data_IF_447266205575
#
_entry.id   IF_447266205575
#
_cell.length_a   1.000
_cell.length_b   1.000
_cell.length_c   1.000
_cell.angle_alpha   90.00
_cell.angle_beta   90.00
_cell.angle_gamma   90.00
#
_symmetry.space_group_name_H-M   'P 1'
#
loop_
_entity.id
_entity.type
_entity.pdbx_description
1 polymer ?
#
# COMPACT_ATOMS: atom_id res chain seq x y z
N UNK A 1 -24.76 -31.16 -5.83
CA UNK A 1 -25.31 -29.67 -5.56
C UNK A 1 -24.36 -29.32 -4.58
N UNK A 2 -24.09 -30.12 -3.32
CA UNK A 2 -23.40 -29.98 -2.06
C UNK A 2 -21.76 -29.91 -2.00
N UNK A 3 -21.51 -30.92 -3.64
CA UNK A 3 -19.70 -31.48 -3.57
C UNK A 3 -19.54 -30.17 -4.13
N UNK A 4 -20.26 -29.68 -5.54
CA UNK A 4 -19.68 -28.38 -6.39
C UNK A 4 -19.41 -27.26 -5.53
N UNK A 5 -20.24 -27.10 -4.24
CA UNK A 5 -20.22 -25.96 -3.95
C UNK A 5 -18.68 -25.96 -2.89
N UNK A 6 -18.37 -27.21 -2.14
CA UNK A 6 -17.53 -27.81 -1.45
C UNK A 6 -15.90 -27.41 -1.90
N UNK A 7 -16.49 -28.15 -3.57
CA UNK A 7 -15.09 -27.70 -4.60
C UNK A 7 -14.62 -25.91 -4.71
N UNK A 8 -15.50 -25.24 -5.03
CA UNK A 8 -15.33 -23.87 -4.80
C UNK A 8 -15.18 -23.23 -4.06
N UNK A 9 -15.47 -23.87 -2.56
CA UNK A 9 -14.85 -23.00 -1.46
C UNK A 9 -13.67 -23.10 -1.19
N UNK A 10 -13.16 -24.60 -0.97
CA UNK A 10 -11.53 -25.26 -0.98
C UNK A 10 -10.84 -24.22 -1.91
N UNK A 11 -11.33 -24.31 -3.63
CA UNK A 11 -10.68 -23.29 -4.62
C UNK A 11 -10.17 -21.96 -3.99
N UNK A 12 -11.38 -21.44 -3.29
CA UNK A 12 -11.36 -20.05 -2.87
C UNK A 12 -10.25 -19.40 -1.80
N UNK A 13 -10.49 -20.48 -0.79
CA UNK A 13 -9.28 -20.56 -0.05
C UNK A 13 -8.01 -20.89 -0.47
N UNK A 14 -7.53 -21.75 -0.98
CA UNK A 14 -6.13 -21.71 -1.65
C UNK A 14 -5.47 -20.96 -2.27
N UNK A 15 -6.80 -20.26 -3.01
CA UNK A 15 -6.52 -18.98 -3.92
C UNK A 15 -5.74 -17.97 -3.01
N UNK A 16 -6.90 -17.30 -1.85
CA UNK A 16 -6.45 -16.60 -1.16
C UNK A 16 -5.30 -16.82 -0.45
N UNK A 17 -4.98 -18.16 0.12
CA UNK A 17 -3.93 -18.41 1.40
C UNK A 17 -2.29 -17.86 0.26
N UNK A 18 -2.20 -18.54 -1.36
CA UNK A 18 -1.69 -18.51 -1.79
C UNK A 18 -0.64 -16.50 -2.17
N UNK A 19 -2.42 -16.05 -2.88
CA UNK A 19 -2.31 -14.23 -2.65
C UNK A 19 -1.72 -13.74 -1.86
N UNK A 20 -2.11 -14.29 -0.56
CA UNK A 20 -1.80 -13.47 0.81
C UNK A 20 0.00 -13.44 1.00
N UNK A 21 0.67 -13.67 0.99
CA UNK A 21 2.35 -13.57 1.16
C UNK A 21 2.79 -12.43 -0.27
N UNK A 22 2.04 -12.81 -1.48
CA UNK A 22 2.42 -11.56 -2.73
C UNK A 22 1.64 -10.27 -2.21
N UNK A 23 0.60 -10.25 -1.96
CA UNK A 23 -0.04 -9.16 -1.72
C UNK A 23 0.78 -8.25 -0.56
N UNK A 24 1.14 -8.94 0.41
CA UNK A 24 1.95 -8.51 1.53
C UNK A 24 3.16 -7.87 1.16
N UNK A 25 4.14 -8.85 0.55
CA UNK A 25 5.36 -8.37 -0.10
C UNK A 25 4.71 -6.81 -0.90
N UNK A 26 3.89 -6.85 -1.91
CA UNK A 26 3.89 -5.61 -2.98
C UNK A 26 3.55 -4.69 -1.78
N UNK A 27 2.72 -4.25 -0.97
CA UNK A 27 2.15 -3.42 -0.01
C UNK A 27 3.31 -2.90 0.39
N UNK A 28 4.23 -4.03 0.95
CA UNK A 28 5.37 -3.46 1.92
C UNK A 28 6.52 -3.12 0.80
N UNK A 29 6.66 -3.27 -0.20
CA UNK A 29 7.51 -2.33 -1.16
C UNK A 29 7.05 -1.27 -1.70
N UNK A 30 5.73 -0.80 -1.69
CA UNK A 30 4.87 0.05 -1.17
C UNK A 30 4.94 1.39 -0.40
N UNK A 31 5.10 0.73 1.00
CA UNK A 31 5.88 2.16 2.27
C UNK A 31 7.16 2.12 1.41
N UNK A 32 8.32 1.81 1.24
CA UNK A 32 9.37 1.62 0.54
C UNK A 32 8.99 2.83 -0.23
N UNK A 33 8.66 2.76 -1.49
CA UNK A 33 8.14 3.70 -2.46
C UNK A 33 7.58 4.90 -2.21
N UNK A 34 6.31 5.13 -1.01
CA UNK A 34 6.28 6.07 -0.82
C UNK A 34 6.73 6.69 0.32
N UNK A 35 8.21 6.37 0.84
CA UNK A 35 9.39 7.07 1.62
C UNK A 35 9.99 7.98 0.39
N UNK A 36 10.93 7.03 -0.49
CA UNK A 36 10.94 7.69 -2.07
C UNK A 36 10.11 9.10 -2.50
N UNK A 37 9.16 8.54 -2.62
CA UNK A 37 7.80 10.08 -2.89
C UNK A 37 8.22 11.25 -1.78
N UNK A 38 8.49 10.93 -0.51
CA UNK A 38 8.25 11.87 -0.20
C UNK A 38 10.06 12.21 -0.26
N UNK A 39 11.10 11.94 -0.37
CA UNK A 39 12.77 12.17 -0.73
C UNK A 39 12.60 13.28 -1.89
N UNK A 40 11.66 12.84 -2.65
CA UNK A 40 11.81 13.48 -4.63
C UNK A 40 10.66 14.64 -4.16
N UNK A 41 9.74 14.69 -3.13
CA UNK A 41 9.02 16.18 -3.35
C UNK A 41 9.67 16.80 -2.37
N UNK A 42 10.58 16.13 -1.47
CA UNK A 42 11.58 17.26 -0.87
C UNK A 42 12.53 17.92 -1.51
N UNK A 43 13.34 17.07 -2.28
CA UNK A 43 14.18 17.74 -3.35
C UNK A 43 13.67 18.80 -4.33
N UNK A 44 12.41 18.79 -4.89
CA UNK A 44 11.56 19.02 -6.28
C UNK A 44 11.48 20.65 -5.38
N UNK A 45 10.86 20.50 -4.26
CA UNK A 45 9.94 21.57 -3.54
C UNK A 45 11.37 22.57 -2.79
N UNK A 46 12.65 22.14 -2.62
CA UNK A 46 13.82 22.95 -2.39
C UNK A 46 13.97 24.08 -3.57
N UNK A 47 13.80 23.58 -4.87
CA UNK A 47 13.85 24.44 -6.16
C UNK A 47 12.77 25.62 -6.68
N UNK A 48 11.65 24.81 -6.42
CA UNK A 48 10.32 25.30 -6.74
C UNK A 48 9.89 27.25 -5.59
N UNK A 49 10.94 26.91 -4.71
CA UNK A 49 10.64 28.01 -3.62
C UNK A 49 9.13 28.71 -3.75
N UNK A 50 7.92 27.82 -3.63
CA UNK A 50 6.79 28.94 -3.86
C UNK A 50 6.12 28.54 -2.69
N UNK A 51 4.95 29.38 -2.23
CA UNK A 51 3.82 29.24 -1.42
C UNK A 51 3.22 28.17 -1.60
N UNK A 52 3.70 27.64 -2.03
CA UNK A 52 2.47 26.17 -2.22
C UNK A 52 3.51 25.00 -1.64
N UNK A 53 5.11 25.26 -1.46
CA UNK A 53 5.82 23.99 -1.31
C UNK A 53 5.47 23.37 0.07
N UNK A 54 5.11 24.22 1.40
CA UNK A 54 4.20 23.50 2.66
C UNK A 54 3.20 22.12 2.60
N UNK A 55 2.47 23.16 1.59
CA UNK A 55 1.19 22.11 1.24
C UNK A 55 1.68 20.24 0.64
N UNK A 56 2.50 21.13 -0.64
CA UNK A 56 2.85 19.44 -1.07
C UNK A 56 3.68 18.29 0.01
N UNK A 57 4.71 19.22 0.67
CA UNK A 57 5.40 18.52 1.63
C UNK A 57 4.25 17.68 2.79
N UNK A 58 3.31 18.21 3.04
CA UNK A 58 2.46 17.54 4.35
C UNK A 58 1.73 16.45 3.48
N UNK A 59 0.94 16.89 1.94
CA UNK A 59 0.53 15.76 1.38
C UNK A 59 1.49 14.57 0.78
N UNK A 60 2.43 14.76 0.85
CA UNK A 60 3.37 14.15 0.50
C UNK A 60 3.82 12.52 1.78
N UNK A 61 3.45 13.41 2.98
CA UNK A 61 3.58 12.81 4.44
C UNK A 61 2.23 12.31 4.61
N UNK A 62 1.46 12.80 4.38
CA UNK A 62 0.08 12.07 4.50
C UNK A 62 -0.20 11.01 3.44
N UNK A 63 0.69 11.25 2.11
CA UNK A 63 0.48 9.77 1.05
C UNK A 63 1.26 8.55 2.15
N UNK A 64 2.49 8.50 2.77
CA UNK A 64 2.84 7.84 3.41
C UNK A 64 2.37 7.26 4.46
N UNK A 65 1.73 7.99 5.25
CA UNK A 65 0.81 7.57 6.35
C UNK A 65 -0.58 6.61 6.08
N UNK A 66 -1.24 7.26 4.84
CA UNK A 66 -2.09 6.72 4.48
C UNK A 66 -1.58 4.67 3.67
N UNK A 67 -0.47 4.93 2.89
CA UNK A 67 0.30 3.30 2.66
C UNK A 67 0.66 2.92 4.33
N UNK A 68 0.87 3.50 5.01
CA UNK A 68 1.19 2.64 6.23
C UNK A 68 -0.02 1.82 7.06
N UNK A 69 -0.94 2.66 6.99
CA UNK A 69 -2.32 2.32 7.04
C UNK A 69 -2.74 1.08 6.59
N UNK A 70 -3.00 1.46 5.18
CA UNK A 70 -3.25 0.48 4.37
C UNK A 70 -2.68 -1.06 4.68
N UNK A 71 -0.97 -0.87 4.98
CA UNK A 71 -0.23 -2.33 5.12
C UNK A 71 -1.09 -2.45 6.24
N UNK A 72 -1.01 -2.15 7.27
CA UNK A 72 -1.91 -2.33 8.95
C UNK A 72 -3.17 -3.55 8.62
N UNK A 73 -3.89 -2.16 7.64
CA UNK A 73 -5.16 -3.45 7.39
C UNK A 73 -4.91 -4.70 6.35
N UNK A 74 -4.20 -4.49 5.84
CA UNK A 74 -3.69 -6.10 4.46
C UNK A 74 -3.45 -6.73 5.74
N UNK A 75 -2.35 -6.87 6.71
CA UNK A 75 -2.00 -7.58 7.26
C UNK A 75 -2.62 -8.02 8.68
N UNK A 76 -3.78 -7.24 9.00
CA UNK A 76 -4.85 -7.83 10.07
C UNK A 76 -5.37 -8.99 9.30
N UNK A 77 -6.11 -8.15 8.24
CA UNK A 77 -7.24 -8.80 7.82
C UNK A 77 -7.36 -9.51 6.52
N UNK A 78 -6.06 -9.53 5.65
CA UNK A 78 -5.86 -10.69 4.28
C UNK A 78 -5.11 -11.48 5.15
#
# INVERSE_FOLDING_TARGET
MTEDLLSQVFKSVELVTFLKPITLFLVGLYIVFSLVIIRQVGLMTSFLGSNTTPFIKTFSWLHFFTAAGIFVIVLVFI
#
